data_IF_631839799181
#
_entry.id   IF_631839799181
#
_cell.length_a   1.000
_cell.length_b   1.000
_cell.length_c   1.000
_cell.angle_alpha   90.00
_cell.angle_beta   90.00
_cell.angle_gamma   90.00
#
_symmetry.space_group_name_H-M   'P 1'
#
loop_
_entity.id
_entity.type
_entity.pdbx_description
1 polymer ?
#
# COMPACT_ATOMS: atom_id res chain seq x y z
N UNK A 1 -62.53 24.66 -9.77
CA UNK A 1 -61.99 25.19 -8.55
C UNK A 1 -60.57 25.70 -8.74
N UNK A 2 -60.13 26.74 -7.96
CA UNK A 2 -59.03 27.36 -8.49
C UNK A 2 -57.39 26.94 -7.52
N UNK A 3 -56.53 26.72 -7.97
CA UNK A 3 -55.34 26.33 -7.98
C UNK A 3 -55.18 27.57 -6.49
N UNK A 4 -54.91 26.68 -5.10
CA UNK A 4 -54.51 27.31 -4.51
C UNK A 4 -53.05 27.87 -4.89
N UNK A 5 -53.35 29.21 -3.93
CA UNK A 5 -51.85 29.84 -3.68
C UNK A 5 -50.66 28.85 -2.98
N UNK A 6 -50.90 28.48 -2.19
CA UNK A 6 -50.12 27.60 -1.69
C UNK A 6 -49.74 26.21 -2.25
N UNK A 7 -50.48 26.02 -3.19
CA UNK A 7 -50.03 24.55 -4.08
C UNK A 7 -49.20 25.25 -5.14
N UNK A 8 -49.86 26.66 -5.45
CA UNK A 8 -48.55 27.27 -6.98
C UNK A 8 -47.22 27.74 -6.13
N UNK A 9 -47.53 28.05 -4.94
CA UNK A 9 -45.31 28.66 -4.60
C UNK A 9 -44.77 27.29 -4.09
N UNK A 10 -46.16 26.36 -3.14
CA UNK A 10 -44.69 25.05 -3.73
C UNK A 10 -44.13 24.55 -5.30
N UNK A 11 -44.62 24.23 -5.65
CA UNK A 11 -44.49 24.09 -7.34
C UNK A 11 -43.43 24.98 -8.06
N UNK A 12 -44.26 25.68 -7.66
CA UNK A 12 -42.57 27.00 -8.25
C UNK A 12 -41.45 26.76 -7.71
N UNK A 13 -41.37 26.60 -6.73
CA UNK A 13 -39.96 26.12 -5.39
C UNK A 13 -39.72 25.40 -5.78
N UNK A 14 -40.25 24.13 -6.19
CA UNK A 14 -40.09 22.77 -6.31
C UNK A 14 -39.13 22.51 -8.03
N UNK A 15 -39.71 23.62 -8.85
CA UNK A 15 -39.42 23.82 -10.34
C UNK A 15 -38.29 25.10 -10.28
N UNK A 16 -37.65 25.32 -9.35
CA UNK A 16 -37.18 26.81 -9.19
C UNK A 16 -37.26 27.66 -10.04
N UNK A 17 -38.37 28.18 -10.39
CA UNK A 17 -38.96 29.30 -11.21
C UNK A 17 -38.76 28.96 -12.63
N UNK A 18 -38.31 27.27 -13.07
CA UNK A 18 -38.74 27.57 -14.24
C UNK A 18 -39.23 26.12 -14.72
N UNK A 19 -39.22 26.00 -15.99
CA UNK A 19 -39.90 25.42 -16.77
C UNK A 19 -39.48 23.81 -16.81
N UNK A 20 -40.16 23.15 -16.48
CA UNK A 20 -40.12 21.36 -16.02
C UNK A 20 -39.33 21.16 -17.39
N UNK A 21 -39.76 21.88 -18.92
CA UNK A 21 -39.46 20.77 -19.98
C UNK A 21 -38.66 21.55 -20.75
N UNK A 22 -38.15 23.00 -20.91
CA UNK A 22 -36.72 23.96 -21.25
C UNK A 22 -36.02 24.32 -20.82
N UNK A 23 -36.60 24.43 -19.24
CA UNK A 23 -35.58 25.03 -18.16
C UNK A 23 -35.64 26.45 -17.85
N UNK A 24 -36.18 26.93 -18.72
CA UNK A 24 -36.69 28.53 -19.17
C UNK A 24 -36.71 29.13 -17.76
N UNK A 25 -37.10 30.59 -17.47
CA UNK A 25 -38.57 31.01 -16.31
C UNK A 25 -39.08 30.43 -16.45
N UNK A 26 -39.89 29.94 -15.73
CA UNK A 26 -41.38 29.66 -15.41
C UNK A 26 -42.45 30.10 -14.13
N UNK A 27 -43.60 30.65 -14.53
CA UNK A 27 -44.44 31.34 -13.64
C UNK A 27 -45.66 30.39 -13.90
N UNK A 28 -46.28 29.52 -14.81
CA UNK A 28 -47.25 29.02 -15.11
C UNK A 28 -47.40 27.54 -15.01
N UNK A 29 -48.85 27.17 -14.07
CA UNK A 29 -48.90 25.86 -13.92
C UNK A 29 -49.88 25.59 -14.90
N UNK A 30 -49.99 24.08 -15.56
CA UNK A 30 -50.51 23.32 -16.44
C UNK A 30 -50.91 21.83 -15.57
N UNK A 31 -52.42 21.46 -16.19
CA UNK A 31 -52.60 20.46 -15.80
C UNK A 31 -52.40 19.17 -17.01
N UNK A 32 -51.89 18.44 -16.41
CA UNK A 32 -51.52 17.32 -16.96
C UNK A 32 -52.65 16.60 -17.64
N UNK A 33 -53.54 16.71 -17.09
CA UNK A 33 -55.00 16.10 -17.46
C UNK A 33 -55.70 17.25 -17.06
N UNK A 34 -56.21 17.88 -18.42
CA UNK A 34 -56.98 18.81 -18.46
C UNK A 34 -58.42 19.17 -17.32
N UNK A 35 -58.58 20.55 -16.74
CA UNK A 35 -60.11 20.10 -16.24
C UNK A 35 -61.29 19.86 -16.42
N UNK A 36 -61.57 19.77 -17.74
CA UNK A 36 -62.03 19.73 -18.89
C UNK A 36 -62.23 17.96 -19.30
N UNK A 37 -61.65 17.21 -19.17
CA UNK A 37 -61.17 15.99 -18.89
C UNK A 37 -61.59 14.94 -17.91
N UNK A 38 -61.50 15.94 -16.54
CA UNK A 38 -61.88 15.92 -15.14
C UNK A 38 -60.81 15.49 -14.53
N UNK A 39 -59.30 16.29 -14.76
CA UNK A 39 -58.18 16.50 -14.38
C UNK A 39 -58.51 17.40 -13.16
N UNK A 40 -57.66 16.79 -11.79
CA UNK A 40 -57.89 17.86 -10.36
C UNK A 40 -56.54 18.83 -10.43
N UNK A 41 -56.95 19.56 -9.57
CA UNK A 41 -56.10 20.38 -8.72
C UNK A 41 -54.79 19.75 -7.77
N UNK A 42 -54.94 18.48 -8.24
CA UNK A 42 -53.30 17.78 -7.04
C UNK A 42 -52.45 18.31 -7.33
N UNK A 43 -51.89 18.43 -6.67
CA UNK A 43 -50.17 18.60 -6.98
C UNK A 43 -49.63 17.83 -8.12
N UNK A 44 -49.88 16.27 -8.12
CA UNK A 44 -49.53 15.10 -9.05
C UNK A 44 -50.11 15.29 -10.66
N UNK A 45 -50.94 16.54 -10.75
CA UNK A 45 -51.49 16.85 -11.85
C UNK A 45 -51.29 18.14 -12.65
N UNK A 46 -50.68 19.04 -11.46
CA UNK A 46 -49.72 19.88 -11.85
C UNK A 46 -48.29 19.76 -12.55
N UNK A 47 -48.33 20.53 -13.49
CA UNK A 47 -46.29 21.09 -14.18
C UNK A 47 -46.24 22.46 -14.25
N UNK A 48 -45.00 23.14 -13.95
CA UNK A 48 -44.66 24.35 -14.13
C UNK A 48 -43.67 24.83 -15.57
N UNK A 49 -44.30 25.49 -16.12
CA UNK A 49 -44.42 25.71 -17.44
C UNK A 49 -43.89 26.89 -18.09
N UNK A 50 -43.16 27.41 -19.18
CA UNK A 50 -43.02 28.93 -19.47
C UNK A 50 -43.70 29.00 -20.20
N UNK A 51 -44.31 30.47 -20.56
CA UNK A 51 -45.18 30.62 -21.39
C UNK A 51 -45.16 30.07 -22.91
N UNK A 52 -43.72 30.14 -23.55
CA UNK A 52 -43.87 28.98 -24.86
C UNK A 52 -43.88 27.96 -25.01
N UNK A 53 -43.85 26.82 -23.84
CA UNK A 53 -44.25 25.45 -23.71
C UNK A 53 -45.29 25.12 -23.65
N UNK A 54 -45.66 26.10 -22.36
CA UNK A 54 -47.31 25.66 -21.89
C UNK A 54 -48.28 26.23 -23.30
N UNK A 55 -48.28 27.51 -24.03
CA UNK A 55 -49.25 27.77 -24.80
C UNK A 55 -48.80 27.48 -26.35
N UNK A 56 -47.35 27.20 -26.87
CA UNK A 56 -47.35 26.89 -28.22
C UNK A 56 -47.37 25.21 -28.51
N UNK A 57 -46.51 24.77 -27.45
CA UNK A 57 -45.22 23.53 -27.51
C UNK A 57 -46.95 22.67 -26.71
N UNK A 58 -47.67 22.45 -25.93
CA UNK A 58 -48.61 21.64 -25.10
C UNK A 58 -49.97 21.85 -25.87
N UNK A 59 -50.46 23.42 -25.64
CA UNK A 59 -51.92 23.62 -25.82
C UNK A 59 -51.61 23.76 -27.64
N UNK A 60 -50.91 24.45 -28.38
CA UNK A 60 -51.11 24.26 -29.82
C UNK A 60 -51.08 23.43 -30.27
N UNK A 61 -49.55 23.47 -30.31
CA UNK A 61 -48.98 22.42 -31.11
C UNK A 61 -48.59 21.12 -30.88
N UNK A 62 -49.66 20.48 -29.58
CA UNK A 62 -49.76 19.02 -29.06
C UNK A 62 -48.46 18.44 -29.21
N UNK A 63 -47.12 18.94 -28.64
CA UNK A 63 -46.31 18.35 -29.00
C UNK A 63 -45.93 16.87 -27.71
N UNK A 64 -46.33 17.22 -27.00
CA UNK A 64 -46.47 16.16 -25.81
C UNK A 64 -47.66 15.19 -25.72
N UNK A 65 -47.42 13.66 -25.21
CA UNK A 65 -48.40 13.50 -24.43
C UNK A 65 -48.80 13.44 -23.24
N UNK A 66 -49.62 13.29 -22.56
CA UNK A 66 -49.68 13.29 -21.11
C UNK A 66 -48.60 12.52 -20.38
N UNK A 67 -48.16 11.36 -20.84
CA UNK A 67 -47.04 10.14 -20.81
C UNK A 67 -46.23 10.93 -20.78
N UNK A 68 -45.49 11.71 -21.44
CA UNK A 68 -44.48 12.26 -21.76
C UNK A 68 -44.11 13.65 -20.53
N UNK A 69 -45.67 14.43 -20.22
CA UNK A 69 -45.66 15.53 -19.13
C UNK A 69 -45.00 14.78 -18.18
N UNK A 70 -46.26 13.42 -17.57
CA UNK A 70 -45.35 12.81 -16.48
C UNK A 70 -44.68 12.73 -16.09
N UNK A 71 -43.76 11.85 -17.21
CA UNK A 71 -42.56 11.76 -17.59
C UNK A 71 -41.09 12.99 -16.89
N UNK A 72 -41.73 14.65 -17.53
CA UNK A 72 -41.22 15.62 -17.67
C UNK A 72 -40.58 15.65 -15.89
N UNK A 73 -41.99 15.60 -15.23
CA UNK A 73 -42.25 15.72 -13.69
C UNK A 73 -41.45 14.63 -12.67
N UNK A 74 -41.74 13.54 -13.64
CA UNK A 74 -40.67 12.57 -12.35
C UNK A 74 -39.25 12.46 -12.44
N UNK A 75 -38.85 13.27 -13.92
CA UNK A 75 -37.85 13.86 -13.77
C UNK A 75 -37.10 14.61 -12.65
N UNK A 76 -37.83 15.60 -12.93
CA UNK A 76 -37.48 16.64 -12.05
C UNK A 76 -37.64 16.38 -10.60
N UNK A 77 -38.29 15.50 -10.14
CA UNK A 77 -38.45 15.01 -8.92
C UNK A 77 -36.80 14.00 -8.16
N UNK A 78 -36.44 13.57 -9.60
CA UNK A 78 -35.38 12.79 -9.53
C UNK A 78 -34.40 13.36 -9.18
N UNK A 79 -34.58 14.28 -10.11
CA UNK A 79 -33.04 15.10 -10.04
C UNK A 79 -33.13 16.21 -8.64
N UNK A 80 -33.99 16.47 -8.36
CA UNK A 80 -34.12 17.18 -7.10
C UNK A 80 -33.62 16.44 -5.28
N UNK A 81 -34.41 14.93 -5.82
CA UNK A 81 -33.73 13.78 -4.74
C UNK A 81 -32.66 13.37 -5.12
N UNK A 82 -31.75 13.51 -6.05
CA UNK A 82 -30.38 13.00 -5.91
C UNK A 82 -29.77 14.27 -5.79
N UNK A 83 -29.78 15.74 -6.40
CA UNK A 83 -29.55 17.04 -5.97
C UNK A 83 -29.82 17.01 -3.89
N UNK A 84 -30.51 16.40 -3.48
CA UNK A 84 -30.98 16.56 -2.12
C UNK A 84 -29.63 15.72 -1.17
N UNK A 85 -29.37 14.60 -1.52
CA UNK A 85 -28.97 13.17 -1.39
C UNK A 85 -27.32 13.64 -1.63
N UNK A 86 -26.54 14.13 -2.71
CA UNK A 86 -25.36 14.69 -3.09
C UNK A 86 -25.24 15.61 -1.77
N UNK A 87 -25.99 16.31 -1.22
CA UNK A 87 -25.72 17.78 -0.35
C UNK A 87 -25.54 17.28 0.87
N UNK A 88 -26.52 16.36 1.60
CA UNK A 88 -26.29 15.48 2.47
C UNK A 88 -25.10 14.62 2.88
N UNK A 89 -24.81 14.05 1.42
CA UNK A 89 -23.23 13.10 1.46
C UNK A 89 -22.26 14.11 2.11
N UNK A 90 -21.90 14.97 0.75
CA UNK A 90 -21.07 15.60 1.00
C UNK A 90 -21.12 16.72 2.13
N UNK A 91 -22.19 17.25 3.04
CA UNK A 91 -22.24 17.25 4.13
C UNK A 91 -21.67 16.43 5.29
N UNK A 92 -22.52 14.90 5.30
CA UNK A 92 -22.02 14.07 6.31
C UNK A 92 -20.92 13.85 6.00
N UNK A 93 -19.82 13.54 4.99
CA UNK A 93 -18.71 13.18 4.74
C UNK A 93 -18.04 14.42 5.29
N UNK A 94 -18.13 15.53 5.19
CA UNK A 94 -17.41 16.88 5.90
C UNK A 94 -17.78 16.47 7.22
N UNK A 95 -18.59 16.44 8.18
CA UNK A 95 -19.02 16.34 9.69
C UNK A 95 -17.62 14.69 9.81
N UNK A 96 -17.95 14.31 9.53
CA UNK A 96 -17.06 12.68 9.55
C UNK A 96 -15.67 12.71 9.50
N UNK A 97 -15.70 13.82 8.96
CA UNK A 97 -13.81 14.53 8.66
C UNK A 97 -13.22 15.19 9.64
N UNK A 98 -14.51 16.01 10.40
CA UNK A 98 -13.97 17.03 10.90
C UNK A 98 -14.31 16.27 12.16
N UNK A 99 -14.86 15.23 12.84
CA UNK A 99 -15.34 14.78 13.93
C UNK A 99 -14.47 13.14 14.38
N UNK A 100 -14.36 12.47 13.08
CA UNK A 100 -13.66 11.31 13.12
C UNK A 100 -12.73 11.07 12.51
N UNK A 101 -11.88 12.22 11.50
CA UNK A 101 -11.02 12.22 10.91
C UNK A 101 -10.89 11.36 8.98
N UNK A 102 -9.93 11.76 8.50
CA UNK A 102 -10.27 10.73 6.94
C UNK A 102 -10.18 9.39 6.76
N UNK A 103 -9.82 8.47 7.99
CA UNK A 103 -9.67 7.26 7.90
C UNK A 103 -10.88 6.90 8.06
N UNK A 104 -12.07 7.16 9.20
CA UNK A 104 -13.34 7.12 9.29
C UNK A 104 -13.86 7.65 8.22
N UNK A 105 -13.73 8.55 7.79
CA UNK A 105 -14.43 9.39 6.33
C UNK A 105 -14.28 8.35 5.34
N UNK A 106 -13.11 7.92 5.09
CA UNK A 106 -12.68 6.57 3.94
C UNK A 106 -13.55 5.80 4.05
N UNK A 107 -13.55 5.27 5.10
CA UNK A 107 -14.32 3.72 5.44
C UNK A 107 -15.75 4.30 5.00
N UNK A 108 -16.95 5.32 5.44
CA UNK A 108 -17.86 5.59 5.32
C UNK A 108 -18.25 5.70 3.55
N UNK A 109 -17.56 6.55 2.95
CA UNK A 109 -17.33 6.82 1.91
C UNK A 109 -17.09 5.26 0.77
N UNK A 110 -16.79 4.56 1.31
CA UNK A 110 -16.47 2.83 0.57
C UNK A 110 -17.87 2.40 0.79
N UNK A 111 -18.25 2.01 2.35
CA UNK A 111 -19.83 1.79 2.24
C UNK A 111 -20.59 2.20 1.31
N UNK A 112 -20.84 3.81 0.73
CA UNK A 112 -21.79 4.39 0.47
C UNK A 112 -21.16 4.19 -1.05
N UNK A 113 -20.35 3.54 -1.61
CA UNK A 113 -19.86 3.27 -2.96
C UNK A 113 -20.40 1.90 -3.29
N UNK A 114 -20.17 1.21 -2.14
CA UNK A 114 -20.41 -0.52 -2.31
C UNK A 114 -22.00 -0.17 -2.39
N UNK A 115 -22.77 0.17 -1.12
CA UNK A 115 -24.01 0.63 -1.64
C UNK A 115 -24.77 0.96 -3.06
N UNK A 116 -23.97 1.42 -3.52
CA UNK A 116 -24.55 2.73 -4.19
C UNK A 116 -24.15 1.47 -5.88
N UNK A 117 -22.89 0.67 -5.79
CA UNK A 117 -22.59 0.30 -6.91
C UNK A 117 -23.98 -1.26 -6.84
N UNK A 118 -24.61 -1.70 -5.42
CA UNK A 118 -25.91 -2.59 -5.79
C UNK A 118 -26.47 -2.35 -5.82
N UNK A 119 -27.23 -0.49 -6.53
CA UNK A 119 -27.98 -0.25 -6.40
C UNK A 119 -28.29 0.44 -8.21
N UNK A 120 -27.15 0.66 -8.70
CA UNK A 120 -27.03 1.10 -9.80
C UNK A 120 -27.31 0.02 -11.12
N UNK A 121 -27.93 -0.34 -11.91
CA UNK A 121 -28.03 -0.77 -13.10
C UNK A 121 -27.00 -0.35 -13.96
N UNK A 122 -25.96 -1.07 -14.57
CA UNK A 122 -25.16 -0.72 -15.86
C UNK A 122 -26.39 -0.39 -16.62
N UNK A 123 -27.02 -1.25 -16.98
CA UNK A 123 -28.04 -0.75 -18.71
C UNK A 123 -28.67 0.18 -18.85
N UNK A 124 -28.99 0.66 -17.17
CA UNK A 124 -29.98 2.34 -17.19
C UNK A 124 -28.72 3.58 -16.96
N UNK A 125 -27.29 3.43 -16.91
CA UNK A 125 -26.70 4.27 -16.33
C UNK A 125 -25.23 3.87 -16.13
N UNK A 126 -24.74 4.20 -17.58
CA UNK A 126 -23.24 2.66 -17.73
C UNK A 126 -21.99 4.31 -16.96
N UNK A 127 -21.95 5.31 -17.37
CA UNK A 127 -21.35 6.24 -16.61
C UNK A 127 -21.53 6.46 -15.30
N UNK A 128 -22.21 6.35 -14.57
CA UNK A 128 -22.57 6.06 -13.06
C UNK A 128 -21.80 4.96 -12.75
N UNK A 129 -22.76 3.95 -13.16
CA UNK A 129 -21.56 2.76 -13.07
C UNK A 129 -20.13 2.65 -13.06
N UNK A 130 -19.62 3.03 -13.98
CA UNK A 130 -18.18 3.31 -14.45
C UNK A 130 -17.44 4.03 -13.80
N UNK A 131 -18.16 5.27 -13.15
CA UNK A 131 -17.43 6.03 -11.92
C UNK A 131 -17.50 5.55 -10.61
N UNK A 132 -18.86 5.09 -10.86
CA UNK A 132 -18.34 4.63 -9.37
C UNK A 132 -17.51 2.90 -8.70
N UNK A 133 -17.70 1.94 -9.51
CA UNK A 133 -16.58 1.10 -9.86
C UNK A 133 -14.86 1.52 -10.06
N UNK A 134 -14.94 3.13 -10.98
CA UNK A 134 -13.41 3.19 -10.98
C UNK A 134 -12.72 3.97 -9.58
N UNK A 135 -13.58 4.52 -9.12
CA UNK A 135 -13.85 5.23 -7.32
C UNK A 135 -13.09 4.34 -6.52
N UNK A 136 -14.16 3.20 -6.45
CA UNK A 136 -14.39 2.41 -5.41
C UNK A 136 -12.74 1.29 -5.38
N UNK A 137 -12.23 1.59 -6.63
CA UNK A 137 -11.17 0.91 -6.98
C UNK A 137 -9.81 1.55 -6.66
N UNK A 138 -9.58 2.85 -7.13
CA UNK A 138 -9.31 3.79 -6.66
C UNK A 138 -8.91 3.75 -5.27
N UNK A 139 -10.12 3.87 -4.19
CA UNK A 139 -9.72 4.23 -2.84
C UNK A 139 -9.25 2.57 -2.28
N UNK A 140 -9.54 1.70 -2.78
CA UNK A 140 -9.25 0.40 -2.73
C UNK A 140 -7.18 0.38 -2.34
N UNK A 141 -6.90 0.98 -3.88
CA UNK A 141 -5.45 1.22 -3.86
C UNK A 141 -4.77 1.84 -3.35
N UNK A 142 -5.63 2.96 -2.40
CA UNK A 142 -4.70 3.99 -1.63
C UNK A 142 -5.04 3.19 -0.41
N UNK A 143 -5.53 2.47 0.11
CA UNK A 143 -5.21 1.42 1.35
C UNK A 143 -4.72 0.69 1.25
N UNK A 144 -3.95 -0.28 0.53
CA UNK A 144 -3.03 -0.54 -0.22
C UNK A 144 -1.63 -0.37 -0.11
N UNK A 145 -1.78 1.06 -0.56
CA UNK A 145 -0.58 2.12 -0.12
C UNK A 145 -0.15 2.50 0.90
N UNK A 146 -1.10 2.65 1.97
CA UNK A 146 -0.98 2.90 3.40
C UNK A 146 -0.46 1.39 4.24
N UNK A 147 -0.88 0.66 3.83
CA UNK A 147 -0.64 -0.78 4.22
C UNK A 147 1.01 -0.88 3.80
N UNK A 148 0.71 -1.03 2.16
CA UNK A 148 2.32 -1.18 1.54
C UNK A 148 3.54 -0.35 1.76
N UNK A 149 3.19 0.79 2.38
CA UNK A 149 4.29 1.61 2.85
C UNK A 149 5.17 1.11 4.03
N UNK A 150 4.40 0.81 5.13
CA UNK A 150 4.79 0.13 6.27
C UNK A 150 5.81 -1.19 5.62
N UNK A 151 4.93 -1.86 4.90
CA UNK A 151 5.46 -3.05 4.45
C UNK A 151 6.62 -3.49 3.64
N UNK A 152 6.65 -2.49 2.96
CA UNK A 152 7.60 -2.10 1.84
C UNK A 152 8.94 -1.75 2.72
N UNK A 153 8.63 -0.87 3.54
CA UNK A 153 9.99 0.00 4.65
C UNK A 153 10.48 -1.32 4.94
N UNK A 154 9.53 -2.23 5.74
CA UNK A 154 9.61 -3.36 6.75
C UNK A 154 10.93 -4.77 5.73
N UNK A 155 10.13 -4.57 4.63
CA UNK A 155 11.26 -5.50 3.44
C UNK A 155 12.65 -4.73 3.47
N UNK A 156 12.82 -3.07 2.80
CA UNK A 156 13.80 -2.68 2.87
C UNK A 156 14.92 -3.43 3.98
N UNK A 157 14.11 -2.63 5.01
CA UNK A 157 14.96 -3.14 6.50
C UNK A 157 15.42 -4.34 5.90
N UNK A 158 14.86 -5.15 6.39
CA UNK A 158 14.91 -6.74 6.23
C UNK A 158 16.20 -6.90 5.04
N UNK A 159 16.25 -6.47 3.62
CA UNK A 159 16.80 -6.12 2.85
C UNK A 159 18.41 -6.11 2.97
N UNK A 160 17.94 -5.06 3.92
CA UNK A 160 19.71 -4.16 4.06
C UNK A 160 20.29 -5.12 5.32
N UNK A 161 19.42 -5.57 6.51
CA UNK A 161 19.83 -6.58 7.38
C UNK A 161 20.68 -7.56 6.89
N UNK A 162 20.20 -8.30 6.08
CA UNK A 162 20.71 -9.74 4.92
C UNK A 162 21.93 -9.35 3.90
N UNK A 163 21.73 -8.36 3.59
CA UNK A 163 23.40 -7.60 3.43
C UNK A 163 24.40 -7.14 3.98
N UNK A 164 23.94 -6.96 5.03
CA UNK A 164 25.06 -6.60 6.12
C UNK A 164 25.98 -7.50 6.57
N UNK A 165 24.88 -8.77 6.93
CA UNK A 165 25.17 -9.99 7.82
C UNK A 165 25.96 -11.00 6.62
N UNK A 166 25.56 -10.94 4.92
CA UNK A 166 25.99 -11.16 4.02
C UNK A 166 27.49 -10.56 3.64
N UNK A 167 27.86 -9.90 3.91
CA UNK A 167 29.28 -8.77 4.36
C UNK A 167 29.94 -10.38 5.34
N UNK A 168 29.63 -10.97 6.33
CA UNK A 168 30.49 -11.81 7.35
C UNK A 168 30.56 -13.56 6.47
N UNK A 169 30.87 -13.55 5.04
CA UNK A 169 30.86 -14.72 4.98
C UNK A 169 31.43 -15.87 5.55
N UNK A 170 31.65 -17.15 5.62
CA UNK A 170 31.97 -18.50 5.78
C UNK A 170 32.97 -18.81 4.99
N UNK A 171 34.19 -19.65 5.12
CA UNK A 171 35.01 -20.22 4.75
C UNK A 171 35.46 -21.80 4.23
N UNK A 172 35.48 -22.47 3.34
CA UNK A 172 35.58 -23.39 3.22
C UNK A 172 37.28 -24.10 2.64
N UNK A 173 37.65 -24.87 3.34
CA UNK A 173 39.34 -25.43 2.02
C UNK A 173 38.29 -25.98 0.84
N UNK A 174 39.29 -25.96 -0.25
CA UNK A 174 38.43 -26.34 -1.78
C UNK A 174 39.72 -27.18 -2.16
N UNK A 175 40.84 -26.75 -1.80
CA UNK A 175 41.98 -27.85 -2.42
C UNK A 175 43.33 -28.06 -1.41
N UNK A 176 44.12 -28.77 -1.62
CA UNK A 176 45.39 -28.70 -0.93
C UNK A 176 46.14 -28.06 -2.62
N UNK A 177 46.88 -27.27 -2.24
CA UNK A 177 47.63 -26.29 -3.38
C UNK A 177 49.46 -27.19 -3.23
N UNK A 178 49.36 -27.98 -3.85
CA UNK A 178 50.64 -29.35 -3.80
C UNK A 178 52.31 -27.88 -4.84
N UNK A 179 51.50 -26.87 -5.14
CA UNK A 179 52.65 -26.16 -6.31
C UNK A 179 52.93 -25.13 -4.96
N UNK A 180 52.14 -24.85 -3.96
CA UNK A 180 52.68 -24.09 -2.94
C UNK A 180 53.95 -24.89 -1.65
N UNK A 181 54.12 -25.86 -2.13
CA UNK A 181 55.26 -26.74 -1.04
C UNK A 181 56.20 -26.55 -1.56
N UNK A 182 56.95 -26.04 -0.36
CA UNK A 182 58.71 -25.64 -0.40
C UNK A 182 59.23 -26.19 0.91
N UNK A 183 60.36 -26.35 1.06
CA UNK A 183 61.54 -26.65 2.02
C UNK A 183 61.46 -25.00 2.95
N UNK A 184 60.89 -25.71 4.14
CA UNK A 184 60.68 -24.66 5.30
C UNK A 184 62.44 -24.51 6.12
N UNK A 185 62.49 -23.63 6.44
CA UNK A 185 63.92 -23.22 7.25
C UNK A 185 64.07 -23.61 8.88
N UNK A 186 62.81 -23.48 9.45
CA UNK A 186 62.26 -23.53 10.65
C UNK A 186 62.84 -25.41 11.38
N UNK A 187 63.04 -26.46 10.62
CA UNK A 187 64.04 -27.31 10.56
C UNK A 187 64.88 -28.18 9.58
N UNK A 188 65.32 -29.37 10.03
CA UNK A 188 66.10 -29.97 8.72
C UNK A 188 64.89 -30.63 7.93
N UNK A 189 63.87 -31.17 8.15
CA UNK A 189 62.68 -31.95 7.94
C UNK A 189 61.58 -31.09 7.33
N UNK A 190 61.56 -29.78 7.62
CA UNK A 190 60.26 -29.16 7.50
C UNK A 190 59.95 -28.40 6.05
N UNK A 191 58.77 -28.53 5.95
CA UNK A 191 57.99 -28.73 4.54
C UNK A 191 57.05 -27.40 4.62
N UNK A 192 56.26 -26.68 3.76
CA UNK A 192 54.85 -26.20 3.53
C UNK A 192 54.21 -26.72 2.97
N UNK A 193 53.10 -27.08 3.93
CA UNK A 193 51.90 -27.79 3.79
C UNK A 193 50.58 -26.17 3.57
N UNK A 194 50.09 -26.82 2.10
CA UNK A 194 49.80 -24.95 2.02
C UNK A 194 48.09 -26.08 1.35
N UNK A 195 47.00 -25.08 2.14
CA UNK A 195 45.73 -25.57 1.22
C UNK A 195 45.06 -23.92 0.77
N UNK A 196 44.22 -24.09 0.30
CA UNK A 196 43.42 -23.09 -0.52
C UNK A 196 42.07 -23.03 -0.26
N UNK A 197 41.42 -21.82 0.55
CA UNK A 197 39.93 -21.50 0.60
C UNK A 197 39.23 -21.21 -0.77
N UNK A 198 38.16 -21.12 -0.33
CA UNK A 198 37.23 -20.88 -1.21
C UNK A 198 36.82 -19.08 -1.59
N UNK A 199 37.63 -18.51 -0.48
CA UNK A 199 37.83 -17.17 -0.69
C UNK A 199 38.66 -16.29 0.05
N UNK A 200 39.14 -15.26 -0.14
CA UNK A 200 40.00 -14.56 1.19
C UNK A 200 39.29 -14.47 2.10
N UNK A 201 39.51 -14.97 3.38
CA UNK A 201 39.40 -14.39 4.84
C UNK A 201 39.44 -12.37 5.14
N UNK A 202 38.23 -12.08 5.74
CA UNK A 202 38.45 -10.96 6.28
C UNK A 202 39.10 -10.65 7.78
N UNK A 203 39.77 -9.51 8.50
CA UNK A 203 40.72 -9.17 8.98
C UNK A 203 39.88 -9.73 10.47
N UNK A 204 38.76 -9.62 10.98
CA UNK A 204 38.22 -10.43 11.88
C UNK A 204 38.16 -12.18 11.99
N UNK A 205 38.06 -12.67 11.26
CA UNK A 205 37.86 -13.42 10.36
C UNK A 205 39.46 -14.20 11.05
N UNK A 206 40.44 -14.03 10.08
CA UNK A 206 41.83 -13.95 10.56
C UNK A 206 42.04 -13.95 11.71
N UNK A 207 41.65 -13.07 12.74
CA UNK A 207 41.94 -12.51 14.54
C UNK A 207 41.47 -14.00 15.33
N UNK A 208 40.05 -14.53 14.62
CA UNK A 208 39.46 -15.75 15.67
C UNK A 208 39.96 -16.71 15.27
N UNK A 209 40.36 -17.18 14.12
CA UNK A 209 41.23 -18.37 13.39
C UNK A 209 42.87 -18.39 13.95
N UNK A 210 43.39 -17.39 14.04
CA UNK A 210 44.62 -17.65 14.38
C UNK A 210 44.81 -17.07 16.16
N UNK A 211 43.90 -17.00 16.66
CA UNK A 211 43.56 -16.78 18.40
C UNK A 211 43.14 -18.60 18.36
N UNK A 212 42.18 -19.07 18.06
CA UNK A 212 41.96 -20.19 18.03
C UNK A 212 43.08 -21.26 17.66
N UNK A 213 43.62 -21.23 16.64
CA UNK A 213 44.80 -22.01 16.33
C UNK A 213 46.01 -22.08 17.72
N UNK A 214 46.06 -20.59 17.78
CA UNK A 214 47.62 -20.58 19.00
C UNK A 214 46.90 -21.04 19.83
N UNK A 215 45.71 -21.17 20.47
CA UNK A 215 44.76 -22.15 21.52
C UNK A 215 45.16 -23.32 21.42
N UNK A 216 45.58 -24.19 20.38
CA UNK A 216 44.83 -25.40 20.20
C UNK A 216 46.24 -26.22 20.40
N UNK A 217 46.03 -27.32 20.70
CA UNK A 217 47.28 -28.41 21.07
C UNK A 217 48.32 -28.59 20.40
N UNK A 218 47.88 -28.53 18.70
CA UNK A 218 48.58 -28.15 17.65
C UNK A 218 49.87 -27.29 17.55
N UNK A 219 49.73 -25.80 18.14
CA UNK A 219 50.68 -24.98 18.05
C UNK A 219 51.61 -25.40 19.20
N UNK A 220 51.74 -26.46 20.03
CA UNK A 220 52.97 -26.64 20.69
C UNK A 220 54.23 -27.48 19.62
N UNK A 221 53.66 -27.52 18.51
CA UNK A 221 54.44 -28.37 17.06
C UNK A 221 54.50 -28.10 16.08
N UNK A 222 54.06 -26.74 15.71
CA UNK A 222 54.11 -26.02 14.21
C UNK A 222 53.72 -24.77 14.18
N UNK A 223 54.14 -24.03 12.97
CA UNK A 223 53.15 -22.81 12.33
C UNK A 223 52.54 -22.74 11.53
N UNK A 224 51.18 -22.22 11.65
CA UNK A 224 50.35 -21.31 10.90
C UNK A 224 50.41 -20.41 10.43
N UNK A 225 50.05 -19.53 9.29
CA UNK A 225 49.59 -18.15 8.57
C UNK A 225 49.04 -18.67 8.06
N UNK A 226 47.99 -17.21 7.81
CA UNK A 226 46.94 -17.33 7.01
C UNK A 226 47.65 -15.95 5.99
N UNK A 227 47.67 -16.17 4.58
CA UNK A 227 48.21 -15.57 3.49
C UNK A 227 47.37 -15.29 2.34
N UNK A 228 46.33 -14.34 2.35
CA UNK A 228 45.15 -14.05 1.32
C UNK A 228 44.93 -15.06 1.59
N UNK A 229 44.34 -16.08 0.28
CA UNK A 229 43.02 -17.36 0.45
C UNK A 229 44.61 -18.26 0.59
N UNK A 230 45.04 -18.60 1.43
CA UNK A 230 46.01 -19.98 1.45
C UNK A 230 46.15 -19.52 3.00
N UNK A 231 46.21 -20.77 3.52
CA UNK A 231 46.30 -21.40 5.08
C UNK A 231 47.74 -22.11 4.48
N UNK A 232 48.99 -21.89 5.30
CA UNK A 232 50.39 -22.15 5.45
C UNK A 232 50.42 -22.97 6.48
N UNK A 233 50.32 -24.09 6.55
CA UNK A 233 51.17 -25.24 7.70
C UNK A 233 52.07 -25.68 7.70
N UNK A 234 53.38 -25.30 8.53
CA UNK A 234 55.03 -25.83 8.72
C UNK A 234 54.61 -27.14 9.02
N UNK A 235 54.72 -28.24 8.57
CA UNK A 235 54.69 -30.04 8.64
C UNK A 235 56.09 -30.54 8.63
N UNK A 236 56.30 -31.74 8.97
CA UNK A 236 57.72 -32.57 8.88
C UNK A 236 57.15 -34.17 7.85
N UNK A 237 58.09 -34.20 6.90
CA UNK A 237 58.06 -35.41 6.02
C UNK A 237 57.58 -36.99 6.30
N UNK A 238 57.39 -36.70 8.09
CA UNK A 238 57.17 -38.42 8.89
C UNK A 238 55.79 -37.86 9.11
N UNK A 239 55.58 -36.84 8.55
CA UNK A 239 54.24 -36.43 9.50
C UNK A 239 52.34 -36.97 8.65
N UNK A 240 51.69 -37.59 9.32
CA UNK A 240 50.26 -37.85 8.60
C UNK A 240 49.54 -36.70 7.79
N UNK A 241 49.72 -36.39 6.64
CA UNK A 241 49.03 -35.10 6.30
C UNK A 241 47.76 -34.53 6.29
N UNK A 242 46.94 -36.09 6.06
CA UNK A 242 45.25 -36.08 6.45
C UNK A 242 45.05 -36.42 7.85
N UNK A 243 45.94 -35.82 8.64
CA UNK A 243 45.40 -35.60 10.20
C UNK A 243 45.81 -33.97 10.34
N UNK A 244 46.31 -33.34 9.28
CA UNK A 244 46.74 -32.07 9.69
C UNK A 244 45.44 -31.41 8.59
N UNK A 245 45.02 -31.68 7.51
CA UNK A 245 44.10 -31.60 6.48
C UNK A 245 42.67 -31.47 7.55
N UNK A 246 42.02 -32.69 8.25
CA UNK A 246 41.30 -32.74 9.08
C UNK A 246 40.94 -32.07 10.74
N UNK A 247 42.31 -31.49 10.63
CA UNK A 247 42.78 -30.62 11.68
C UNK A 247 42.38 -29.05 11.48
N UNK A 248 42.78 -29.09 10.37
CA UNK A 248 42.45 -27.52 9.50
C UNK A 248 41.27 -27.39 9.26
N UNK A 249 40.07 -28.25 8.61
CA UNK A 249 38.94 -28.50 8.14
C UNK A 249 38.19 -28.32 9.46
N UNK A 250 38.59 -28.74 10.61
CA UNK A 250 38.15 -28.61 11.69
C UNK A 250 38.19 -26.58 12.36
N UNK A 251 38.93 -26.68 12.23
CA UNK A 251 39.16 -25.12 13.14
C UNK A 251 38.43 -24.33 12.10
N UNK A 252 38.51 -24.85 11.27
CA UNK A 252 37.93 -23.71 10.01
C UNK A 252 36.13 -23.72 9.68
N UNK A 253 35.78 -24.95 10.04
CA UNK A 253 34.35 -24.86 10.61
C UNK A 253 33.99 -23.95 11.89
N UNK A 254 34.94 -24.51 12.86
CA UNK A 254 34.54 -24.02 14.44
C UNK A 254 35.03 -22.10 14.36
N UNK A 255 35.82 -21.54 13.11
CA UNK A 255 36.12 -20.43 13.28
C UNK A 255 34.48 -19.75 12.99
N UNK A 256 34.51 -20.61 11.76
CA UNK A 256 32.63 -19.99 10.92
C UNK A 256 31.64 -20.12 12.30
N UNK A 257 31.59 -20.70 12.94
CA UNK A 257 30.45 -20.90 13.64
C UNK A 257 30.66 -19.66 15.11
N UNK A 258 32.37 -19.76 15.78
CA UNK A 258 32.46 -18.53 16.65
C UNK A 258 31.87 -17.28 16.08
N UNK A 259 32.22 -17.04 14.58
CA UNK A 259 32.24 -15.61 13.56
C UNK A 259 30.28 -15.35 13.27
N UNK A 260 29.48 -17.03 13.49
CA UNK A 260 28.19 -16.86 13.47
C UNK A 260 27.68 -16.73 14.48
N UNK A 261 28.07 -17.49 15.45
CA UNK A 261 27.64 -16.99 17.02
C UNK A 261 27.60 -15.46 17.48
N UNK A 262 28.75 -14.87 17.17
CA UNK A 262 29.07 -13.16 17.60
C UNK A 262 27.87 -12.33 16.90
N UNK A 263 27.89 -12.91 15.41
CA UNK A 263 26.92 -11.71 14.51
C UNK A 263 25.48 -12.11 15.08
N UNK A 264 24.93 -13.34 15.48
CA UNK A 264 23.92 -13.37 16.25
C UNK A 264 23.19 -12.79 17.46
N UNK A 265 24.52 -12.65 18.23
CA UNK A 265 25.08 -12.29 19.90
C UNK A 265 24.08 -10.75 19.53
N UNK A 266 25.25 -10.15 18.88
CA UNK A 266 25.72 -8.47 18.79
C UNK A 266 24.92 -7.89 17.52
N UNK A 267 25.12 -8.08 16.25
CA UNK A 267 25.34 -7.50 15.09
C UNK A 267 23.97 -7.33 14.93
N UNK A 268 23.42 -9.12 15.07
CA UNK A 268 21.85 -9.13 14.34
C UNK A 268 20.67 -8.35 15.34
N UNK A 269 20.89 -8.48 16.83
CA UNK A 269 20.13 -7.20 18.14
C UNK A 269 19.83 -5.98 17.80
N UNK A 270 21.13 -5.55 17.45
CA UNK A 270 21.75 -4.00 16.88
C UNK A 270 20.95 -3.55 16.02
N UNK A 271 20.85 -4.46 14.79
CA UNK A 271 19.75 -4.34 13.18
C UNK A 271 18.90 -4.08 13.45
N UNK A 272 18.21 -5.37 14.53
CA UNK A 272 16.88 -5.40 14.28
C UNK A 272 15.96 -3.96 15.31
N UNK A 273 16.97 -3.74 16.38
CA UNK A 273 16.49 -2.80 17.20
C UNK A 273 16.35 -1.09 16.00
N UNK A 274 17.53 -1.40 15.32
CA UNK A 274 17.68 -0.01 14.11
C UNK A 274 16.42 -0.14 12.92
N UNK A 275 15.49 -1.76 12.83
CA UNK A 275 14.50 -1.45 12.00
C UNK A 275 13.40 -1.19 12.88
N UNK A 276 13.35 -1.89 13.97
CA UNK A 276 12.23 -1.53 15.22
C UNK A 276 12.45 0.28 15.20
N UNK A 277 12.99 0.76 15.47
CA UNK A 277 12.98 2.30 15.43
C UNK A 277 12.38 3.01 14.26
N UNK A 278 12.95 2.37 13.02
CA UNK A 278 12.71 3.27 11.79
C UNK A 278 11.46 2.43 11.49
N UNK A 279 10.40 1.97 11.78
CA UNK A 279 9.08 1.31 11.83
C UNK A 279 8.33 2.03 12.74
N UNK A 280 8.91 2.51 14.49
CA UNK A 280 8.18 3.06 15.10
C UNK A 280 8.01 4.87 14.73
N UNK A 281 9.48 5.39 14.02
CA UNK A 281 9.48 6.63 13.63
C UNK A 281 8.21 6.69 12.53
N UNK A 282 7.70 5.53 11.28
CA UNK A 282 7.26 5.91 10.74
C UNK A 282 5.41 6.01 11.08
N UNK A 283 5.06 4.86 12.01
CA UNK A 283 3.78 4.47 12.87
C UNK A 283 3.52 5.99 13.48
N UNK A 284 4.61 6.71 14.10
CA UNK A 284 4.73 7.97 14.53
C UNK A 284 4.27 8.95 14.21
N UNK A 285 4.91 9.14 12.61
CA UNK A 285 4.50 10.11 11.93
C UNK A 285 3.56 10.16 11.04
N UNK A 286 3.09 8.89 10.69
CA UNK A 286 1.92 8.40 10.01
C UNK A 286 0.68 8.91 11.42
N UNK A 287 0.55 8.97 12.49
CA UNK A 287 -0.17 9.19 14.04
C UNK A 287 -0.15 10.73 13.99
N UNK A 288 1.19 11.26 14.31
CA UNK A 288 1.08 12.67 13.93
C UNK A 288 0.60 13.66 13.02
N UNK A 289 0.77 13.13 11.44
CA UNK A 289 -0.28 13.54 10.36
C UNK A 289 -1.69 13.40 10.53
N UNK A 290 -1.84 12.74 11.12
CA UNK A 290 -3.18 12.29 11.25
C UNK A 290 -3.48 12.88 12.98
N UNK A 291 -2.94 13.34 13.50
CA UNK A 291 -3.36 14.71 14.21
C UNK A 291 -3.59 15.92 14.15
N UNK A 292 -2.51 16.20 12.98
CA UNK A 292 -2.43 17.39 12.62
C UNK A 292 -3.58 17.76 11.75
N UNK A 293 -3.68 16.60 10.54
CA UNK A 293 -5.09 17.26 9.64
C UNK A 293 -6.37 17.46 10.92
N UNK A 294 -6.30 17.06 12.26
CA UNK A 294 -7.86 17.21 13.28
C UNK A 294 -6.90 19.14 13.89
N UNK A 295 -6.11 19.80 13.58
CA UNK A 295 -6.04 20.77 13.53
C UNK A 295 -6.55 21.74 13.00
N UNK A 296 -7.72 22.91 13.63
CA UNK A 296 -8.21 24.04 13.15
C UNK A 296 -7.34 25.35 12.82
N UNK A 297 -6.67 25.84 11.84
CA UNK A 297 -6.29 26.62 11.53
C UNK A 297 -7.01 27.82 12.05
#
# INVERSE_FOLDING_TARGET
MAITQRVRDRLLVEARHRCTICAEKAYELHHIIEQAQGGDDSEENLIVLCPNCHQQRVHRNKEFSMEQLRQYKANLRERNEVERRLVMNLQDIRVLMETEGLAAAEKSLRRELSEAASQIDEACSPSAFETVETTARWLAEREALHAGAREALELECDIDIQRELAKWGEFKIVEVDEAGWKKADDFPAAYSFVVRLDGTPYSQWREVFDNEYKNSFYMMKRKSRVSGDRLVMIVADSDNLQNHLDFLKQLVEYTNQRIRDHLERTLRPHLNREKARVLAEFDTIESLKSKVKGLKL
#
